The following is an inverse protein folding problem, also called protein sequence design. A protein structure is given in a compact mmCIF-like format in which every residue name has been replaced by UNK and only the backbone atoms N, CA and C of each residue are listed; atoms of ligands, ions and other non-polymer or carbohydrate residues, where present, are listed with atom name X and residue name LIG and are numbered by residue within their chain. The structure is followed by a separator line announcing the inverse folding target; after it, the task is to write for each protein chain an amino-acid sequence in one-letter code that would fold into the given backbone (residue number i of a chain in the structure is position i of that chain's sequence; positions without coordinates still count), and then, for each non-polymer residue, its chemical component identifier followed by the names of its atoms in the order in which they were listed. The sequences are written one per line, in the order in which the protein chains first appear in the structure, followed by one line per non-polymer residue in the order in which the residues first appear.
data_IF_202065960355
#
_entry.id   IF_202065960355
#
_cell.length_a   1.000
_cell.length_b   1.000
_cell.length_c   1.000
_cell.angle_alpha   90.00
_cell.angle_beta   90.00
_cell.angle_gamma   90.00
#
_symmetry.space_group_name_H-M   'P 1'
#
loop_
_entity.id
_entity.type
_entity.pdbx_description
1 polymer ?
#
# COMPACT_ATOMS: atom_id res chain seq x y z
N UNK A 1 -41.77 -7.99 -3.75
CA UNK A 1 -39.72 -8.24 -4.37
C UNK A 1 -40.09 -7.71 -6.36
N UNK A 2 -39.40 -6.70 -6.39
CA UNK A 2 -39.40 -6.37 -7.58
C UNK A 2 -37.64 -6.80 -7.87
N UNK A 3 -37.98 -7.35 -9.34
CA UNK A 3 -36.32 -7.78 -9.57
C UNK A 3 -35.80 -6.05 -10.74
N UNK A 4 -34.46 -6.77 -10.34
CA UNK A 4 -33.79 -5.37 -11.11
C UNK A 4 -33.13 -5.82 -12.53
N UNK A 5 -33.95 -4.42 -12.78
CA UNK A 5 -33.68 -4.97 -14.83
C UNK A 5 -32.63 -4.59 -15.12
N UNK A 6 -31.48 -4.29 -14.45
CA UNK A 6 -29.76 -4.14 -14.53
C UNK A 6 -28.85 -4.92 -15.16
N UNK A 7 -29.36 -5.95 -15.70
CA UNK A 7 -27.98 -7.31 -15.66
C UNK A 7 -27.44 -7.32 -17.19
N UNK A 8 -26.43 -6.87 -17.91
CA UNK A 8 -25.56 -7.49 -18.63
C UNK A 8 -25.40 -8.72 -18.49
N UNK A 9 -25.41 -9.83 -19.15
CA UNK A 9 -25.43 -11.31 -19.25
C UNK A 9 -23.29 -10.82 -19.89
N UNK A 10 -22.59 -10.52 -18.88
CA UNK A 10 -21.29 -10.96 -19.17
C UNK A 10 -21.08 -12.43 -19.42
N UNK A 11 -20.62 -12.37 -20.85
CA UNK A 11 -20.26 -13.72 -21.35
C UNK A 11 -18.18 -13.89 -20.96
N UNK A 12 -18.27 -14.36 -19.87
CA UNK A 12 -16.95 -14.91 -19.94
C UNK A 12 -15.97 -15.36 -21.19
N UNK A 13 -14.57 -14.79 -21.69
CA UNK A 13 -14.22 -15.24 -22.64
C UNK A 13 -13.78 -17.12 -22.46
N UNK A 14 -13.92 -17.57 -23.86
CA UNK A 14 -12.99 -18.73 -23.11
C UNK A 14 -11.99 -19.60 -23.19
N UNK A 15 -11.55 -20.20 -21.80
CA UNK A 15 -10.73 -20.15 -21.41
C UNK A 15 -9.37 -20.76 -22.49
N UNK A 16 -8.50 -19.77 -22.58
CA UNK A 16 -7.13 -19.98 -22.84
C UNK A 16 -6.65 -21.49 -22.82
N UNK A 17 -5.81 -22.04 -23.93
CA UNK A 17 -5.16 -22.98 -23.47
C UNK A 17 -3.68 -22.41 -23.16
N UNK A 18 -3.24 -23.44 -21.60
CA UNK A 18 -1.90 -23.81 -21.26
C UNK A 18 -1.10 -23.59 -22.14
N UNK A 19 -0.09 -22.68 -21.54
CA UNK A 19 1.64 -21.79 -22.36
C UNK A 19 2.06 -23.51 -21.67
N UNK A 20 3.39 -24.29 -22.62
CA UNK A 20 3.93 -24.98 -22.38
C UNK A 20 4.93 -24.82 -21.67
N UNK A 21 5.43 -25.88 -20.42
CA UNK A 21 5.83 -25.29 -19.39
C UNK A 21 7.03 -25.34 -19.37
N UNK A 22 7.73 -24.08 -19.01
CA UNK A 22 9.07 -24.04 -19.26
C UNK A 22 9.88 -24.59 -17.85
N UNK A 23 10.78 -25.91 -17.94
CA UNK A 23 11.02 -26.37 -17.15
C UNK A 23 12.76 -24.94 -16.96
N UNK A 24 12.99 -24.61 -15.72
CA UNK A 24 13.89 -23.97 -15.19
C UNK A 24 14.26 -24.49 -13.60
N UNK A 25 14.94 -24.87 -13.32
CA UNK A 25 15.25 -24.67 -11.42
C UNK A 25 14.88 -23.60 -10.98
N UNK A 26 14.15 -23.70 -9.76
CA UNK A 26 13.86 -22.71 -8.88
C UNK A 26 14.97 -22.81 -7.64
N UNK A 27 15.59 -21.71 -7.18
CA UNK A 27 16.31 -21.03 -6.24
C UNK A 27 15.64 -21.54 -5.07
N UNK A 28 16.52 -22.06 -3.99
CA UNK A 28 16.26 -22.47 -2.78
C UNK A 28 15.30 -20.93 -1.52
N UNK A 29 14.16 -21.33 -1.42
CA UNK A 29 13.91 -20.16 -0.47
C UNK A 29 14.24 -19.69 0.74
N UNK A 30 14.96 -20.39 1.08
CA UNK A 30 15.95 -20.30 2.41
C UNK A 30 17.13 -18.83 2.20
N UNK A 31 16.98 -18.18 1.07
CA UNK A 31 18.27 -17.24 0.99
C UNK A 31 17.39 -16.13 0.81
N UNK A 32 15.96 -16.15 0.36
CA UNK A 32 15.89 -14.53 0.06
C UNK A 32 15.06 -14.01 1.14
N UNK A 33 14.84 -14.52 2.60
CA UNK A 33 14.47 -13.63 3.41
C UNK A 33 15.86 -12.80 4.25
N UNK A 34 17.18 -13.00 4.08
CA UNK A 34 17.78 -12.41 4.29
C UNK A 34 18.50 -11.20 3.60
N UNK A 35 18.72 -11.04 2.28
CA UNK A 35 18.65 -10.30 1.44
C UNK A 35 17.59 -8.98 1.80
N UNK A 36 16.56 -9.05 2.30
CA UNK A 36 15.27 -8.17 2.02
C UNK A 36 15.69 -7.36 2.81
N UNK A 37 15.83 -7.18 4.27
CA UNK A 37 16.34 -5.82 5.08
C UNK A 37 17.29 -5.47 4.96
N UNK A 38 18.04 -5.36 3.99
CA UNK A 38 19.19 -4.92 3.40
C UNK A 38 18.48 -3.91 2.50
N UNK A 39 17.63 -4.43 1.40
CA UNK A 39 17.43 -3.72 0.38
C UNK A 39 15.84 -3.02 0.34
N UNK A 40 15.37 -3.09 1.82
CA UNK A 40 14.69 -1.72 2.36
C UNK A 40 14.89 -0.72 2.91
N UNK A 41 16.66 -0.79 2.89
CA UNK A 41 17.03 0.19 3.09
C UNK A 41 17.74 0.33 1.84
N UNK A 42 18.27 -0.42 0.88
CA UNK A 42 19.53 0.14 -0.06
C UNK A 42 18.42 0.63 -1.31
N UNK A 43 17.24 -0.06 -1.70
CA UNK A 43 16.42 0.48 -2.93
C UNK A 43 15.17 1.67 -2.72
N UNK A 44 14.83 2.01 -1.72
CA UNK A 44 15.43 3.14 -1.21
C UNK A 44 16.15 4.35 -1.73
N UNK A 45 17.86 3.97 -1.78
CA UNK A 45 18.79 4.80 -2.41
C UNK A 45 19.13 4.87 -3.62
N UNK A 46 18.48 4.20 -4.10
CA UNK A 46 17.95 4.57 -5.84
C UNK A 46 17.58 5.91 -6.17
N UNK A 47 16.73 5.89 -5.61
CA UNK A 47 16.10 7.53 -5.72
C UNK A 47 17.09 8.75 -5.28
N UNK A 48 18.57 8.69 -5.74
CA UNK A 48 19.79 9.84 -5.45
C UNK A 48 18.93 11.03 -5.79
N UNK A 49 18.13 11.65 -6.45
CA UNK A 49 17.35 13.04 -7.03
C UNK A 49 16.14 13.37 -6.31
N UNK A 50 15.90 12.45 -5.32
CA UNK A 50 14.57 12.84 -4.59
C UNK A 50 14.77 12.40 -3.14
N UNK A 51 16.09 13.14 -2.56
CA UNK A 51 16.79 13.30 -1.46
C UNK A 51 15.94 14.87 -0.84
N UNK A 52 14.85 15.02 -0.37
CA UNK A 52 14.20 15.81 0.53
C UNK A 52 14.92 15.11 1.96
N UNK A 53 15.69 16.15 2.83
CA UNK A 53 16.33 16.20 3.45
C UNK A 53 15.73 15.48 4.36
N UNK A 54 16.21 14.29 4.05
CA UNK A 54 16.20 13.10 5.49
C UNK A 54 17.67 13.81 6.13
N UNK A 55 17.40 14.14 7.28
CA UNK A 55 18.63 14.34 8.03
C UNK A 55 19.37 12.88 7.89
N UNK A 56 20.42 12.79 7.42
CA UNK A 56 21.49 11.70 7.08
C UNK A 56 22.21 11.54 8.34
N UNK A 57 21.76 10.89 9.63
CA UNK A 57 22.47 10.51 10.70
C UNK A 57 23.66 10.14 10.56
N UNK A 58 24.66 10.78 10.17
CA UNK A 58 25.76 10.46 10.21
C UNK A 58 26.33 9.30 11.20
N UNK A 59 26.20 7.98 10.32
CA UNK A 59 26.22 6.19 10.83
C UNK A 59 26.22 5.75 12.05
N UNK A 60 25.69 7.26 13.22
CA UNK A 60 25.38 6.66 14.21
C UNK A 60 24.22 6.34 14.74
N UNK A 61 24.05 4.74 15.36
CA UNK A 61 22.70 4.70 16.02
C UNK A 61 22.32 5.46 16.83
N UNK A 62 20.66 5.86 16.30
CA UNK A 62 20.16 6.72 17.51
C UNK A 62 20.85 5.92 19.48
N UNK A 63 20.60 7.43 19.55
CA UNK A 63 20.65 6.48 21.26
C UNK A 63 19.06 6.42 21.40
N UNK A 64 18.49 5.34 22.49
CA UNK A 64 17.31 5.53 23.11
C UNK A 64 16.63 6.85 23.47
N UNK A 65 17.23 7.79 24.46
CA UNK A 65 16.87 8.89 24.43
C UNK A 65 16.53 9.55 23.38
N UNK A 66 17.04 9.62 22.50
CA UNK A 66 17.05 10.44 20.71
C UNK A 66 15.73 9.26 20.44
N UNK A 67 15.55 8.61 20.31
CA UNK A 67 14.33 7.77 19.84
C UNK A 67 13.18 8.41 20.32
N UNK A 68 13.17 8.28 22.31
CA UNK A 68 12.20 8.53 22.94
C UNK A 68 11.53 9.97 22.31
N UNK A 69 12.33 11.20 22.27
CA UNK A 69 12.43 12.02 22.21
C UNK A 69 11.36 12.21 20.54
N UNK A 70 11.65 11.37 19.69
CA UNK A 70 11.32 11.57 18.34
C UNK A 70 9.88 10.83 17.96
N UNK A 71 10.07 9.56 19.20
CA UNK A 71 8.61 9.10 19.25
C UNK A 71 7.61 9.90 19.82
N UNK A 72 7.48 10.80 21.08
CA UNK A 72 7.02 11.82 21.80
C UNK A 72 6.79 13.00 20.58
N UNK A 73 7.56 13.59 19.63
CA UNK A 73 7.86 14.44 18.61
C UNK A 73 7.04 14.09 17.13
N UNK A 74 6.90 12.71 17.08
CA UNK A 74 6.73 11.74 15.51
C UNK A 74 5.10 11.01 15.86
N UNK A 75 4.71 10.98 17.44
CA UNK A 75 3.40 10.51 17.51
C UNK A 75 2.72 10.75 19.05
N UNK A 76 2.90 12.05 19.21
CA UNK A 76 2.54 12.34 20.49
C UNK A 76 1.14 11.27 21.33
N UNK A 77 0.38 11.25 20.71
CA UNK A 77 -1.04 10.82 20.81
C UNK A 77 -1.12 9.32 21.14
N UNK A 78 0.27 8.56 21.02
CA UNK A 78 0.38 7.22 20.61
C UNK A 78 1.33 7.07 22.03
N UNK A 79 2.03 8.16 22.42
CA UNK A 79 3.00 8.10 23.79
C UNK A 79 2.84 8.05 24.87
N UNK A 80 0.85 8.04 25.02
CA UNK A 80 0.75 8.32 26.39
C UNK A 80 0.97 6.88 27.14
N UNK A 81 1.03 6.85 28.27
CA UNK A 81 1.51 5.72 29.05
C UNK A 81 2.44 4.76 28.35
N UNK A 82 3.10 4.84 27.63
CA UNK A 82 4.60 4.62 26.98
C UNK A 82 5.87 4.89 28.03
N UNK A 83 5.66 5.86 29.09
CA UNK A 83 7.06 6.01 29.34
C UNK A 83 7.66 5.12 30.51
N UNK A 84 6.63 3.84 30.28
CA UNK A 84 7.13 2.41 30.95
C UNK A 84 7.38 1.78 30.18
N UNK A 85 7.06 1.58 28.95
CA UNK A 85 8.16 0.74 27.62
C UNK A 85 9.66 0.66 27.98
N UNK A 86 10.22 -0.62 28.09
CA UNK A 86 11.67 0.00 27.89
C UNK A 86 12.29 0.81 26.84
N UNK A 87 13.16 1.22 26.52
CA UNK A 87 13.97 2.06 25.84
C UNK A 87 14.53 0.70 24.60
N UNK A 88 14.89 -0.36 25.19
CA UNK A 88 15.40 -1.47 24.41
C UNK A 88 14.07 -1.83 23.28
N UNK A 89 12.97 -1.43 23.73
CA UNK A 89 11.64 -1.76 22.74
C UNK A 89 11.84 -1.57 21.54
N UNK A 90 11.47 0.07 22.58
CA UNK A 90 11.69 1.40 21.30
C UNK A 90 12.51 1.49 20.23
N UNK A 91 14.34 0.65 20.79
CA UNK A 91 15.11 0.78 20.05
C UNK A 91 15.60 -0.59 19.05
N UNK A 92 14.47 -1.32 19.12
CA UNK A 92 14.49 -2.50 18.57
C UNK A 92 13.34 -2.70 17.21
N UNK A 93 14.57 -3.20 16.25
CA UNK A 93 13.94 -2.97 14.64
C UNK A 93 12.71 -3.42 14.58
N UNK A 94 11.72 -3.03 14.15
CA UNK A 94 10.23 -4.01 13.80
C UNK A 94 10.51 -5.58 12.60
N UNK A 95 10.17 -6.29 12.95
CA UNK A 95 10.26 -8.13 12.15
C UNK A 95 8.78 -8.24 12.02
N UNK A 96 8.57 -8.88 11.45
CA UNK A 96 7.60 -9.09 10.39
C UNK A 96 6.28 -10.11 11.15
N UNK A 97 7.19 -10.74 12.04
CA UNK A 97 6.89 -11.74 13.28
C UNK A 97 5.90 -11.51 14.53
N UNK A 98 5.79 -9.66 14.45
CA UNK A 98 5.66 -9.26 15.33
C UNK A 98 3.70 -8.40 14.99
N UNK A 99 3.60 -8.82 13.51
CA UNK A 99 2.31 -8.59 13.10
C UNK A 99 1.37 -10.06 14.47
N UNK A 100 1.59 -11.12 14.34
CA UNK A 100 1.04 -12.51 14.58
C UNK A 100 0.48 -11.36 16.55
N UNK A 101 1.58 -10.79 17.41
CA UNK A 101 1.25 -9.97 18.59
C UNK A 101 0.12 -9.09 18.84
N UNK A 102 -0.48 -8.44 17.78
CA UNK A 102 -1.53 -7.76 17.30
C UNK A 102 -2.84 -8.47 17.28
N UNK A 103 -4.24 -7.73 17.94
CA UNK A 103 -5.15 -8.63 17.92
C UNK A 103 -6.10 -9.06 16.56
N UNK A 104 -6.41 -10.22 16.57
CA UNK A 104 -6.95 -11.09 15.18
C UNK A 104 -8.10 -11.17 15.77
N UNK A 105 -8.91 -11.81 14.47
CA UNK A 105 -10.45 -11.92 14.62
C UNK A 105 -10.59 -13.83 15.04
N UNK A 106 -11.32 -14.24 15.40
CA UNK A 106 -11.79 -15.43 16.05
C UNK A 106 -10.80 -16.30 16.77
N UNK A 107 -11.11 -17.54 16.71
CA UNK A 107 -10.47 -18.09 17.89
C UNK A 107 -8.11 -18.47 17.41
N UNK A 108 -7.77 -19.03 18.32
CA UNK A 108 -6.51 -19.39 18.20
C UNK A 108 -6.02 -20.03 16.94
N UNK A 109 -5.52 -19.27 15.96
CA UNK A 109 -5.26 -19.66 14.59
C UNK A 109 -5.97 -18.97 13.30
N UNK A 110 -6.86 -18.04 13.27
CA UNK A 110 -7.38 -16.98 12.73
C UNK A 110 -6.39 -16.29 12.45
N UNK A 111 -6.20 -16.16 10.73
CA UNK A 111 -4.78 -15.66 9.74
C UNK A 111 -5.08 -14.35 9.81
N UNK A 112 -6.51 -13.39 10.03
CA UNK A 112 -6.56 -12.03 9.77
C UNK A 112 -6.33 -10.77 11.63
N UNK A 113 -5.93 -10.04 11.28
CA UNK A 113 -6.07 -8.52 11.79
C UNK A 113 -7.17 -8.50 12.18
N UNK A 114 -7.62 -8.32 13.67
CA UNK A 114 -8.93 -7.93 13.84
C UNK A 114 -9.60 -6.02 13.11
N UNK A 115 -10.52 -6.40 12.72
CA UNK A 115 -11.13 -5.45 11.15
C UNK A 115 -11.67 -4.57 12.45
N UNK A 116 -11.71 -4.75 13.16
CA UNK A 116 -12.71 -3.70 14.80
C UNK A 116 -11.22 -2.74 15.45
N UNK A 117 -10.06 -3.54 15.99
CA UNK A 117 -9.18 -2.52 16.59
C UNK A 117 -8.95 -1.80 16.31
N UNK A 118 -8.74 -0.42 16.54
CA UNK A 118 -7.86 0.78 16.38
C UNK A 118 -6.95 0.84 16.93
N UNK A 119 -5.75 1.85 16.45
CA UNK A 119 -4.69 1.92 17.02
C UNK A 119 -4.56 2.70 18.07
N UNK A 120 -5.38 3.58 18.10
CA UNK A 120 -5.23 4.13 19.77
C UNK A 120 -5.41 3.20 21.08
N UNK A 121 -6.27 2.51 20.67
CA UNK A 121 -6.64 1.01 21.27
C UNK A 121 -5.94 0.40 21.97
N UNK A 122 -4.98 -0.26 21.02
CA UNK A 122 -3.44 -0.91 21.69
C UNK A 122 -2.82 -0.36 22.85
N UNK A 123 -2.53 -1.51 23.64
CA UNK A 123 -2.01 -1.25 24.52
C UNK A 123 -0.74 -0.37 24.47
N UNK A 124 0.48 0.18 25.44
CA UNK A 124 1.17 1.09 24.87
C UNK A 124 2.68 0.52 24.16
N UNK A 125 2.72 -1.11 24.49
CA UNK A 125 4.09 -1.68 23.88
C UNK A 125 3.38 -1.52 22.42
N UNK A 126 2.47 -1.95 22.12
CA UNK A 126 1.72 -2.20 20.87
C UNK A 126 1.97 -1.40 19.97
N UNK A 127 1.46 0.29 20.35
CA UNK A 127 1.78 1.44 19.66
C UNK A 127 3.16 1.74 19.62
N UNK A 128 3.91 1.55 20.47
CA UNK A 128 5.67 1.52 20.21
C UNK A 128 5.79 0.72 18.97
N UNK A 129 5.32 -0.28 19.02
CA UNK A 129 5.89 -0.99 17.60
C UNK A 129 4.78 -0.84 16.57
N UNK A 130 3.98 -0.35 16.61
CA UNK A 130 3.33 0.60 15.40
C UNK A 130 4.38 2.07 14.83
N UNK A 131 4.53 2.32 15.38
CA UNK A 131 5.34 3.64 15.64
C UNK A 131 6.57 3.22 14.17
N UNK A 132 7.05 1.69 15.41
CA UNK A 132 8.50 1.55 14.69
C UNK A 132 8.81 0.82 13.73
N UNK A 133 7.25 0.25 13.26
CA UNK A 133 7.32 -0.53 11.99
C UNK A 133 7.07 0.82 10.83
N UNK A 134 6.27 2.04 11.22
CA UNK A 134 6.42 3.12 10.29
C UNK A 134 7.20 3.87 9.64
N UNK A 135 8.13 3.72 11.12
CA UNK A 135 9.42 5.05 11.21
C UNK A 135 10.55 4.10 10.28
N UNK A 136 10.47 2.59 10.21
CA UNK A 136 11.10 1.47 9.22
C UNK A 136 10.58 1.62 8.02
N UNK A 137 9.74 2.24 7.62
CA UNK A 137 9.16 1.45 6.30
C UNK A 137 8.89 2.86 5.34
N UNK A 138 8.68 4.16 6.24
CA UNK A 138 8.94 5.57 5.71
C UNK A 138 10.14 6.56 6.19
N UNK A 139 11.33 6.14 5.84
CA UNK A 139 12.58 7.18 6.58
C UNK A 139 12.37 8.64 5.80
N UNK A 140 11.28 9.04 5.06
CA UNK A 140 10.67 10.04 4.38
C UNK A 140 10.12 11.11 5.14
N UNK A 141 10.83 12.44 4.81
CA UNK A 141 9.76 13.04 5.63
C UNK A 141 8.45 13.83 5.18
N UNK A 142 7.63 13.84 5.34
CA UNK A 142 7.27 14.01 6.80
C UNK A 142 7.00 12.48 7.32
N UNK A 143 7.70 12.12 8.25
CA UNK A 143 7.40 10.69 8.81
C UNK A 143 5.89 9.98 8.73
N UNK A 144 5.64 8.64 8.20
CA UNK A 144 4.41 8.37 8.34
C UNK A 144 3.71 8.05 9.71
N UNK A 145 4.65 8.07 10.74
CA UNK A 145 4.42 7.83 12.15
C UNK A 145 3.46 9.53 12.38
N UNK A 146 4.01 10.41 12.00
CA UNK A 146 3.45 11.65 12.07
C UNK A 146 1.90 11.82 11.69
N UNK A 147 1.75 11.68 10.82
CA UNK A 147 0.61 11.37 9.75
C UNK A 147 -0.50 10.55 10.17
N UNK A 148 0.29 9.23 10.78
CA UNK A 148 -1.00 8.45 11.27
C UNK A 148 -1.48 8.59 12.34
N UNK A 149 -0.75 9.10 13.39
CA UNK A 149 -1.07 9.67 14.95
C UNK A 149 -1.86 10.86 15.02
N UNK A 150 -1.40 11.57 14.07
CA UNK A 150 -2.09 12.96 13.53
C UNK A 150 -3.58 12.56 13.08
N UNK A 151 -4.12 11.73 12.40
CA UNK A 151 -5.21 10.77 11.92
C UNK A 151 -5.88 10.24 13.04
N UNK A 152 -5.25 9.50 13.75
CA UNK A 152 -5.36 8.57 15.03
C UNK A 152 -6.55 9.29 16.39
N UNK A 153 -5.55 10.98 16.63
CA UNK A 153 -6.25 11.86 17.06
C UNK A 153 -7.37 12.47 17.17
N UNK A 154 -7.88 12.44 15.32
CA UNK A 154 -8.93 13.28 15.45
C UNK A 154 -10.27 12.60 15.78
N UNK A 155 -10.87 13.49 16.12
CA UNK A 155 -12.44 13.02 16.95
C UNK A 155 -13.17 12.74 15.73
N UNK A 156 -14.25 11.48 16.23
CA UNK A 156 -15.80 11.15 15.72
C UNK A 156 -15.25 9.53 15.27
N UNK A 157 -15.49 8.99 14.90
CA UNK A 157 -16.16 7.50 14.52
C UNK A 157 -14.97 6.61 13.84
N UNK A 158 -14.54 7.26 12.59
CA UNK A 158 -13.48 7.31 11.64
C UNK A 158 -11.97 7.31 12.70
N UNK A 159 -11.60 6.21 13.10
CA UNK A 159 -10.37 6.00 13.70
C UNK A 159 -9.78 4.83 12.90
N UNK A 160 -7.99 5.23 12.47
CA UNK A 160 -7.54 4.18 12.02
C UNK A 160 -6.92 2.85 12.02
N UNK A 161 -7.92 2.27 11.41
CA UNK A 161 -7.86 0.66 12.14
C UNK A 161 -6.56 -0.07 11.86
N UNK A 162 -6.13 -0.87 12.80
CA UNK A 162 -5.17 -1.75 12.99
C UNK A 162 -4.39 -2.26 11.19
N UNK A 163 -5.76 -3.05 11.07
CA UNK A 163 -5.80 -4.17 10.03
C UNK A 163 -5.54 -3.12 8.99
N UNK A 164 -5.78 -2.09 8.63
CA UNK A 164 -5.92 -1.09 7.54
C UNK A 164 -4.82 -0.60 7.14
N UNK A 165 -3.90 -0.08 8.44
CA UNK A 165 -3.09 0.50 8.42
C UNK A 165 -1.97 -0.41 7.79
N UNK A 166 -1.56 -1.68 8.43
CA UNK A 166 -0.61 -2.70 8.10
C UNK A 166 -1.10 -3.10 6.58
N UNK A 167 -2.29 -3.70 6.11
CA UNK A 167 -2.23 -3.60 4.99
C UNK A 167 -1.90 -2.15 3.70
N UNK A 168 -2.34 -1.49 3.76
CA UNK A 168 -1.65 -0.66 2.67
C UNK A 168 -0.58 0.13 3.13
N UNK A 169 0.44 0.07 4.28
CA UNK A 169 1.74 0.22 3.70
C UNK A 169 2.62 -1.28 3.49
N UNK A 170 2.13 -2.52 3.96
CA UNK A 170 2.91 -3.56 3.48
C UNK A 170 2.03 -3.15 1.48
N UNK A 171 0.97 -3.20 1.34
CA UNK A 171 0.68 -3.27 -0.17
C UNK A 171 1.61 -2.26 -1.03
N UNK A 172 1.70 -0.51 -0.40
CA UNK A 172 2.36 0.77 -0.78
C UNK A 172 4.13 0.13 -1.26
N UNK A 173 4.42 -0.64 -0.15
CA UNK A 173 6.01 -1.19 -0.06
C UNK A 173 6.15 -2.37 -0.82
N UNK A 174 5.03 -2.73 -1.43
CA UNK A 174 5.43 -3.87 -2.49
C UNK A 174 4.72 -3.62 -4.16
N UNK A 175 4.08 -2.96 -3.95
CA UNK A 175 3.82 -1.97 -5.49
C UNK A 175 5.15 -0.60 -5.34
N UNK A 176 5.83 0.09 -4.77
CA UNK A 176 7.19 0.87 -4.84
C UNK A 176 8.40 0.12 -5.12
N UNK A 177 8.35 -1.18 -4.66
CA UNK A 177 8.91 -1.78 -5.10
C UNK A 177 9.20 -3.34 -5.68
N UNK A 178 8.15 -3.43 -6.38
CA UNK A 178 7.93 -3.83 -7.95
C UNK A 178 8.28 -2.84 -8.88
N UNK A 179 7.40 -1.56 -8.73
CA UNK A 179 7.74 -0.70 -9.91
C UNK A 179 9.14 0.34 -10.32
N UNK A 180 9.87 -0.27 -8.47
CA UNK A 180 11.32 0.05 -9.16
C UNK A 180 12.09 -0.89 -9.74
N UNK A 181 11.46 -2.04 -9.55
CA UNK A 181 12.75 -2.96 -9.89
C UNK A 181 12.07 -3.69 -11.19
N UNK A 182 10.86 -3.67 -11.67
CA UNK A 182 10.56 -4.26 -12.97
C UNK A 182 11.59 -3.72 -14.01
N UNK A 183 11.62 -5.54 -14.72
CA UNK A 183 12.76 -5.09 -16.02
C UNK A 183 12.64 -4.04 -17.04
N UNK A 184 13.67 -3.59 -17.50
CA UNK A 184 13.87 -2.49 -18.87
C UNK A 184 13.80 -3.27 -19.89
N UNK A 185 12.23 -3.46 -19.92
CA UNK A 185 12.39 -4.25 -21.55
C UNK A 185 12.57 -3.65 -22.56
N UNK A 186 13.41 -2.60 -22.59
CA UNK A 186 13.84 -1.50 -23.82
C UNK A 186 14.76 -0.62 -23.20
N UNK A 187 15.46 0.11 -23.84
CA UNK A 187 16.59 0.81 -23.79
C UNK A 187 16.29 1.78 -22.91
N UNK A 188 14.91 2.35 -22.69
CA UNK A 188 14.59 3.28 -21.93
C UNK A 188 14.07 3.08 -20.25
N UNK A 189 14.86 3.78 -19.43
CA UNK A 189 14.81 3.57 -17.68
C UNK A 189 13.19 4.48 -18.16
N UNK A 190 12.16 4.03 -17.49
CA UNK A 190 11.14 4.62 -17.04
C UNK A 190 11.03 5.18 -15.87
N UNK A 191 10.66 6.18 -15.44
CA UNK A 191 10.81 6.62 -14.09
C UNK A 191 9.37 6.26 -13.47
N UNK A 192 8.91 6.84 -11.82
CA UNK A 192 7.95 6.58 -11.80
C UNK A 192 6.91 7.09 -12.27
N UNK A 193 5.41 5.70 -11.95
CA UNK A 193 4.28 6.32 -12.73
C UNK A 193 4.10 7.57 -13.17
N UNK A 194 3.43 7.97 -14.27
CA UNK A 194 3.04 9.70 -14.49
C UNK A 194 1.21 9.79 -13.80
N UNK A 195 0.67 8.80 -13.69
CA UNK A 195 -0.78 8.77 -13.75
C UNK A 195 -0.52 7.11 -12.81
N UNK A 196 -1.40 7.31 -11.03
CA UNK A 196 -1.95 5.91 -10.59
C UNK A 196 -3.36 6.43 -10.35
N UNK A 197 -3.95 5.64 -10.91
CA UNK A 197 -5.48 5.36 -10.30
C UNK A 197 -5.67 4.00 -9.30
N UNK A 198 -6.39 4.63 -7.45
CA UNK A 198 -6.59 4.25 -6.81
C UNK A 198 -8.32 3.83 -6.79
N UNK A 199 -8.60 2.68 -7.92
CA UNK A 199 -9.80 1.85 -7.77
C UNK A 199 -10.47 1.30 -7.03
N UNK A 200 -12.02 1.79 -6.48
CA UNK A 200 -12.42 0.90 -5.58
C UNK A 200 -12.00 1.76 -4.11
N UNK A 201 -11.48 2.49 -3.78
CA UNK A 201 -10.23 3.41 -2.89
C UNK A 201 -10.38 2.86 -1.57
N UNK A 202 -11.97 2.92 -1.42
CA UNK A 202 -12.72 3.60 0.10
C UNK A 202 -12.51 4.93 0.27
N UNK A 203 -11.43 4.71 1.60
CA UNK A 203 -11.07 5.98 1.44
C UNK A 203 -10.11 6.90 1.10
N UNK A 204 -9.40 6.09 0.45
CA UNK A 204 -7.89 6.62 -0.58
C UNK A 204 -6.59 6.40 -0.07
N UNK A 205 -6.44 5.81 1.15
CA UNK A 205 -5.40 5.72 1.87
C UNK A 205 -4.36 4.84 1.50
N UNK A 206 -4.47 3.92 -0.13
CA UNK A 206 -3.59 3.52 -0.52
C UNK A 206 -3.00 4.63 -1.57
N UNK A 207 -3.92 5.14 -2.45
CA UNK A 207 -3.51 6.14 -3.26
C UNK A 207 -2.74 7.76 -2.23
N UNK A 208 -3.41 8.10 -1.61
CA UNK A 208 -2.40 9.21 -0.26
C UNK A 208 -1.04 8.52 -0.38
N UNK A 209 -0.76 7.64 0.06
CA UNK A 209 0.49 6.77 0.56
C UNK A 209 1.17 6.58 -1.05
N UNK A 210 1.01 6.46 -2.11
CA UNK A 210 1.31 6.49 -3.38
C UNK A 210 1.72 8.10 -3.89
N UNK A 211 0.75 8.97 -3.63
CA UNK A 211 1.16 10.19 -3.74
C UNK A 211 2.03 10.27 -3.11
N UNK A 212 2.24 9.96 -1.91
CA UNK A 212 3.38 10.46 -0.56
C UNK A 212 4.89 9.97 -1.40
N UNK A 213 4.80 8.62 -2.19
CA UNK A 213 6.17 7.65 -2.60
C UNK A 213 6.33 8.61 -3.91
N UNK A 214 4.92 8.85 -4.85
CA UNK A 214 5.57 9.49 -6.18
C UNK A 214 5.22 10.76 -6.01
N UNK A 215 6.06 12.19 -5.38
CA UNK A 215 5.59 13.30 -5.69
C UNK A 215 5.21 13.74 -7.27
N UNK A 216 5.82 12.98 -7.92
CA UNK A 216 5.66 14.00 -9.31
C UNK A 216 4.55 12.89 -10.07
N UNK A 217 4.11 11.81 -9.71
CA UNK A 217 3.01 10.93 -10.20
C UNK A 217 1.52 11.84 -9.92
N UNK A 218 0.63 11.92 -10.41
CA UNK A 218 -0.52 12.60 -10.34
C UNK A 218 -1.61 11.45 -10.12
N UNK A 219 -2.01 11.21 -8.73
CA UNK A 219 -2.60 10.04 -8.31
C UNK A 219 -4.14 10.96 -8.17
N UNK A 220 -5.18 9.76 -8.54
CA UNK A 220 -6.27 10.10 -8.23
C UNK A 220 -7.01 8.72 -7.65
N UNK A 221 -7.42 8.78 -6.62
CA UNK A 221 -8.67 7.37 -5.88
C UNK A 221 -10.20 8.01 -6.15
N UNK A 222 -10.76 6.73 -6.35
CA UNK A 222 -11.95 6.72 -7.04
C UNK A 222 -13.12 5.74 -6.15
N UNK A 223 -13.52 5.94 -5.64
CA UNK A 223 -14.98 5.21 -4.82
C UNK A 223 -16.38 5.60 -4.98
N UNK A 224 -17.46 4.96 -5.21
CA UNK A 224 -18.79 5.29 -5.76
C UNK A 224 -18.87 6.77 -4.31
N UNK A 225 -18.52 6.32 -3.20
CA UNK A 225 -18.84 7.59 -2.55
C UNK A 225 -17.79 8.46 -1.98
N UNK A 226 -17.87 9.22 -1.07
CA UNK A 226 -16.66 10.40 -0.57
C UNK A 226 -16.85 9.45 0.45
N UNK A 227 -15.94 9.48 1.26
CA UNK A 227 -15.93 9.29 2.80
C UNK A 227 -15.40 10.21 3.54
N UNK A 228 -15.79 10.56 4.77
CA UNK A 228 -15.31 11.89 5.35
C UNK A 228 -13.84 11.63 5.90
N UNK A 229 -12.84 9.95 5.89
CA UNK A 229 -11.78 9.94 6.77
C UNK A 229 -10.92 10.38 5.63
N UNK A 230 -10.99 10.79 4.21
CA UNK A 230 -10.53 11.50 2.89
C UNK A 230 -10.52 12.69 3.36
N UNK A 231 -11.04 13.63 3.31
CA UNK A 231 -10.81 14.84 3.75
C UNK A 231 -10.01 14.61 4.84
N UNK A 232 -10.08 14.22 5.97
CA UNK A 232 -9.22 13.83 7.35
C UNK A 232 -7.57 13.68 7.33
N UNK A 233 -7.57 12.35 6.85
CA UNK A 233 -6.54 11.86 6.17
C UNK A 233 -5.58 13.26 5.47
N UNK A 234 -6.30 14.00 4.51
CA UNK A 234 -5.33 14.96 3.59
C UNK A 234 -5.26 16.63 5.07
N UNK A 235 -6.24 16.37 5.80
CA UNK A 235 -5.91 17.12 6.89
C UNK A 235 -4.58 16.87 7.64
N UNK A 236 -4.20 15.89 7.81
CA UNK A 236 -3.13 14.91 8.96
C UNK A 236 -1.79 15.26 8.05
N UNK A 237 -2.16 15.09 6.80
CA UNK A 237 -0.76 15.35 5.90
C UNK A 237 -0.36 16.73 5.46
N UNK A 238 -0.94 17.14 5.37
CA UNK A 238 -0.67 18.82 5.37
C UNK A 238 -0.30 19.18 7.06
N UNK A 239 -0.90 19.06 8.18
CA UNK A 239 -0.63 19.02 9.26
C UNK A 239 0.92 18.38 9.70
N UNK A 240 1.65 17.34 9.37
CA UNK A 240 2.43 16.90 9.20
C UNK A 240 3.45 17.35 8.35
N UNK A 241 3.10 18.37 7.71
CA UNK A 241 3.93 19.43 6.75
C UNK A 241 4.16 19.05 5.66
N UNK A 242 3.27 17.50 4.59
CA UNK A 242 3.10 17.92 3.61
C UNK A 242 1.81 17.70 2.90
N UNK A 243 1.87 18.43 2.16
CA UNK A 243 0.12 18.57 1.18
C UNK A 243 0.92 17.85 0.13
N UNK A 244 -0.64 17.28 -0.25
CA UNK A 244 -0.57 16.10 -1.06
C UNK A 244 -1.04 16.59 -2.45
N UNK A 245 -0.83 17.63 -2.96
CA UNK A 245 -1.09 18.58 -4.07
C UNK A 245 -1.28 17.64 -5.74
N UNK A 246 -0.40 16.57 -5.54
CA UNK A 246 -0.74 15.70 -6.63
C UNK A 246 -1.69 14.22 -6.51
N UNK A 247 -2.69 14.52 -5.43
CA UNK A 247 -3.46 13.42 -4.97
C UNK A 247 -4.66 14.34 -5.37
N UNK A 248 -6.05 13.42 -6.04
CA UNK A 248 -7.31 13.54 -5.91
C UNK A 248 -8.38 12.50 -5.57
N UNK A 249 -9.39 12.63 -4.66
CA UNK A 249 -10.48 12.01 -4.07
C UNK A 249 -11.52 12.40 -4.93
N UNK A 250 -12.24 11.48 -5.89
CA UNK A 250 -12.74 11.83 -6.79
C UNK A 250 -14.35 10.18 -5.85
N UNK A 251 -15.30 11.15 -6.44
CA UNK A 251 -16.71 10.26 -5.56
C UNK A 251 -17.69 9.67 -7.20
N UNK A 252 -17.60 8.88 -7.65
CA UNK A 252 -18.09 8.20 -9.12
C UNK A 252 -17.73 6.77 -9.60
N UNK A 253 -17.90 6.44 -10.28
CA UNK A 253 -18.00 5.12 -11.02
C UNK A 253 -16.43 4.77 -11.37
N UNK A 254 -16.18 4.09 -12.09
CA UNK A 254 -14.46 3.61 -12.88
C UNK A 254 -14.96 4.43 -13.97
N UNK A 255 -16.24 4.63 -14.81
CA UNK A 255 -16.09 4.99 -16.12
C UNK A 255 -15.86 6.60 -16.30
N UNK A 256 -15.70 7.25 -14.82
CA UNK A 256 -15.21 8.81 -14.84
C UNK A 256 -13.84 8.62 -14.66
N UNK A 257 -13.46 7.25 -14.05
CA UNK A 257 -11.86 7.38 -13.96
C UNK A 257 -11.14 7.37 -15.39
N UNK A 258 -11.73 6.21 -16.64
CA UNK A 258 -11.40 6.09 -17.74
C UNK A 258 -10.47 7.29 -18.27
N UNK A 259 -11.30 8.35 -18.58
CA UNK A 259 -10.76 9.47 -19.74
C UNK A 259 -9.53 10.00 -18.84
N UNK A 260 -9.60 9.65 -17.54
CA UNK A 260 -8.48 10.97 -16.98
C UNK A 260 -7.05 9.81 -17.21
N UNK A 261 -7.52 8.34 -17.19
CA UNK A 261 -6.63 7.63 -17.52
C UNK A 261 -5.69 8.04 -19.21
N UNK A 262 -6.97 8.10 -19.77
CA UNK A 262 -6.64 8.42 -21.42
C UNK A 262 -5.59 9.53 -21.57
N UNK A 263 -5.95 10.78 -20.67
CA UNK A 263 -5.36 12.17 -20.89
C UNK A 263 -3.87 11.66 -20.82
N UNK A 264 -2.93 10.72 -20.74
CA UNK A 264 -2.08 10.48 -20.46
C UNK A 264 -1.22 10.56 -21.32
N UNK A 265 -0.05 11.03 -21.90
CA UNK A 265 0.64 11.44 -22.72
C UNK A 265 1.28 10.02 -23.42
N UNK A 266 1.73 9.17 -21.74
CA UNK A 266 2.06 7.94 -21.88
C UNK A 266 1.00 7.14 -21.67
N UNK A 267 0.34 6.29 -21.86
CA UNK A 267 -0.52 5.60 -21.66
C UNK A 267 0.25 3.87 -21.00
N UNK A 268 1.53 3.85 -21.02
CA UNK A 268 2.51 3.00 -20.51
C UNK A 268 3.35 3.14 -19.41
N UNK A 269 2.54 4.42 -18.71
CA UNK A 269 3.68 4.87 -17.31
C UNK A 269 1.99 5.50 -16.59
N UNK A 270 1.09 4.51 -16.47
CA UNK A 270 -0.12 4.83 -15.53
C UNK A 270 -0.35 3.27 -14.96
N UNK A 271 -0.42 3.33 -13.86
CA UNK A 271 -0.47 1.89 -12.60
C UNK A 271 -2.07 2.51 -12.36
N UNK A 272 -2.81 1.07 -12.49
CA UNK A 272 -4.59 0.99 -11.92
C UNK A 272 -3.70 0.20 -10.76
N UNK A 273 -4.31 0.75 -9.44
CA UNK A 273 -4.31 0.03 -8.48
C UNK A 273 -5.85 -0.17 -7.42
N UNK A 274 -6.15 -1.82 -7.01
CA UNK A 274 -7.16 -1.59 -6.33
C UNK A 274 -6.91 -2.63 -4.87
N UNK A 275 -7.21 -1.85 -3.99
CA UNK A 275 -6.99 -2.78 -2.46
C UNK A 275 -8.35 -2.99 -1.69
N UNK A 276 -8.60 -4.23 -1.60
CA UNK A 276 -10.13 -4.39 -1.17
C UNK A 276 -11.09 -4.42 -1.96
N UNK A 277 -10.86 -4.32 -3.18
CA UNK A 277 -11.93 -4.44 -4.40
C UNK A 277 -11.90 -5.80 -4.48
N UNK A 278 -13.06 -6.23 -3.97
CA UNK A 278 -13.74 -7.96 -4.17
C UNK A 278 -14.83 -7.64 -5.47
N UNK A 279 -14.91 -9.41 -5.84
CA UNK A 279 -15.81 -9.45 -6.42
C UNK A 279 -16.00 -9.10 -8.00
N UNK A 280 -16.96 -8.59 -8.16
CA UNK A 280 -17.37 -7.21 -9.81
C UNK A 280 -16.09 -6.28 -9.82
N UNK A 281 -16.00 -5.55 -8.74
CA UNK A 281 -15.33 -4.79 -8.73
C UNK A 281 -13.73 -5.24 -8.83
N UNK A 282 -13.52 -5.92 -8.37
CA UNK A 282 -12.42 -6.72 -8.93
C UNK A 282 -12.02 -6.92 -10.48
N UNK A 283 -13.18 -7.05 -11.07
CA UNK A 283 -13.30 -7.53 -12.49
C UNK A 283 -13.28 -6.25 -13.58
N UNK A 284 -13.98 -5.23 -13.18
CA UNK A 284 -14.06 -3.35 -13.15
C UNK A 284 -12.74 -3.32 -13.59
N UNK A 285 -11.76 -3.13 -12.64
CA UNK A 285 -10.62 -2.47 -12.42
C UNK A 285 -9.60 -3.44 -13.37
N UNK A 286 -9.68 -4.47 -13.65
CA UNK A 286 -8.77 -5.87 -14.54
C UNK A 286 -9.59 -5.03 -16.13
N UNK A 287 -10.45 -5.39 -16.25
CA UNK A 287 -10.96 -4.20 -17.58
C UNK A 287 -10.63 -3.28 -17.90
N UNK A 288 -10.71 -2.26 -17.24
CA UNK A 288 -9.99 -0.85 -17.01
C UNK A 288 -9.04 -0.98 -17.57
N UNK A 289 -7.43 -1.80 -16.50
CA UNK A 289 -6.59 -1.64 -17.01
C UNK A 289 -6.20 -1.92 -18.11
N UNK A 290 -6.93 -3.16 -18.47
CA UNK A 290 -6.55 -3.59 -20.36
C UNK A 290 -7.28 -2.94 -21.42
N UNK A 291 -8.26 -2.36 -21.03
CA UNK A 291 -8.75 -1.33 -22.21
C UNK A 291 -7.74 -0.03 -22.07
N UNK A 292 -7.20 -0.10 -21.22
CA UNK A 292 -6.41 1.35 -20.91
C UNK A 292 -4.86 0.53 -20.83
N UNK A 293 -4.39 -0.16 -21.78
CA UNK A 293 -2.99 -0.79 -21.67
C UNK A 293 -2.05 -0.68 -20.69
N UNK A 294 -2.83 -0.40 -19.35
CA UNK A 294 -1.94 -0.22 -18.19
C UNK A 294 -1.55 -0.69 -17.31
N UNK A 295 -0.32 -0.81 -16.48
CA UNK A 295 0.32 -1.68 -15.45
C UNK A 295 -1.00 -1.87 -14.13
N UNK A 296 -1.00 -2.78 -13.63
CA UNK A 296 -2.00 -2.97 -12.64
C UNK A 296 -1.78 -3.97 -11.22
N UNK A 297 -2.03 -2.94 -10.52
CA UNK A 297 -1.93 -4.11 -9.30
C UNK A 297 -3.23 -4.50 -8.48
N UNK A 298 -3.93 -5.60 -8.69
CA UNK A 298 -5.13 -5.79 -7.50
C UNK A 298 -5.63 -7.02 -6.09
N UNK A 299 -5.52 -6.13 -4.58
CA UNK A 299 -5.51 -6.88 -3.84
C UNK A 299 -6.62 -7.72 -3.36
N UNK A 300 -7.30 -8.35 -3.53
CA UNK A 300 -8.69 -8.73 -2.95
C UNK A 300 -8.52 -9.19 -1.76
N UNK A 301 -9.32 -8.98 -0.37
CA UNK A 301 -9.55 -9.73 0.80
C UNK A 301 -10.54 -11.25 1.17
N UNK A 302 -11.66 -11.08 -0.08
CA UNK A 302 -12.57 -11.92 0.06
C UNK A 302 -12.65 -12.89 -0.89
N UNK A 303 -11.35 -12.71 -1.30
CA UNK A 303 -11.33 -13.84 -2.99
C UNK A 303 -10.21 -14.42 -3.05
N UNK A 304 -11.04 -16.08 -2.95
CA UNK A 304 -10.26 -17.17 -2.95
C UNK A 304 -9.01 -17.19 -4.11
N UNK A 305 -8.13 -17.96 -3.88
CA UNK A 305 -6.73 -17.81 -4.81
C UNK A 305 -7.27 -18.65 -5.63
N UNK A 306 -6.46 -17.82 -7.18
CA UNK A 306 -6.87 -17.96 -8.68
C UNK A 306 -8.40 -18.24 -9.11
N UNK A 307 -9.19 -17.76 -8.65
CA UNK A 307 -10.73 -17.55 -9.36
C UNK A 307 -11.25 -16.95 -10.41
N UNK A 308 -10.28 -15.59 -10.70
CA UNK A 308 -10.31 -14.65 -11.33
C UNK A 308 -9.49 -14.56 -12.63
N UNK A 309 -8.31 -15.09 -12.65
CA UNK A 309 -7.12 -14.82 -13.51
C UNK A 309 -5.94 -16.11 -13.81
N UNK A 310 -5.96 -16.89 -14.92
CA UNK A 310 -4.98 -17.55 -14.90
C UNK A 310 -3.60 -16.73 -15.49
N UNK A 311 -2.97 -16.73 -14.42
CA UNK A 311 -1.78 -15.93 -14.70
C UNK A 311 -1.36 -14.84 -13.73
N UNK A 312 -2.27 -14.95 -12.62
CA UNK A 312 -1.99 -14.13 -11.50
C UNK A 312 -0.82 -14.76 -10.44
N UNK A 313 0.50 -14.20 -10.42
CA UNK A 313 1.33 -13.90 -9.59
C UNK A 313 1.28 -13.83 -8.40
N UNK A 314 1.78 -14.34 -6.76
CA UNK A 314 2.00 -13.46 -5.87
C UNK A 314 3.08 -12.78 -5.55
N UNK A 315 3.27 -11.59 -5.41
CA UNK A 315 4.38 -10.90 -4.81
C UNK A 315 4.65 -11.39 -3.89
N UNK A 316 6.00 -11.83 -3.88
CA UNK A 316 6.58 -12.57 -2.84
C UNK A 316 5.74 -13.85 -2.44
N UNK A 317 6.49 -15.48 -1.68
CA UNK A 317 5.68 -15.89 -0.85
C UNK A 317 5.58 -16.04 0.49
N UNK A 318 6.29 -15.17 0.90
CA UNK A 318 6.12 -14.41 2.16
C UNK A 318 5.06 -13.30 2.85
N UNK A 319 4.74 -12.86 1.76
CA UNK A 319 3.66 -11.75 1.91
C UNK A 319 2.25 -12.19 2.91
N UNK A 320 2.08 -11.55 3.88
CA UNK A 320 1.28 -11.56 4.25
C UNK A 320 -0.63 -11.69 4.15
N UNK A 321 -0.77 -10.88 3.08
CA UNK A 321 -1.53 -10.38 1.78
C UNK A 321 -1.19 -11.37 0.57
N UNK A 322 -2.56 -12.02 0.06
CA UNK A 322 -2.21 -12.92 -0.94
C UNK A 322 -2.47 -11.38 -2.11
N UNK A 323 -1.75 -10.64 -2.17
CA UNK A 323 -1.59 -9.83 -3.41
C UNK A 323 -1.78 -10.39 -5.15
N UNK A 324 -2.53 -10.32 -5.95
CA UNK A 324 -2.16 -10.69 -6.93
C UNK A 324 -1.96 -9.60 -7.91
N UNK A 325 -0.82 -10.67 -8.78
CA UNK A 325 0.22 -9.52 -9.40
C UNK A 325 -0.35 -9.69 -11.07
N UNK A 326 -0.32 -8.20 -11.44
CA UNK A 326 0.51 -7.71 -12.73
C UNK A 326 0.48 -8.17 -13.98
N UNK A 327 -0.63 -7.74 -14.59
CA UNK A 327 -0.14 -8.02 -15.88
C UNK A 327 0.53 -6.99 -16.21
N UNK A 328 1.23 -6.55 -17.50
CA UNK A 328 1.60 -5.80 -18.94
C UNK A 328 0.88 -5.95 -19.72
N UNK A 329 0.48 -5.60 -20.62
CA UNK A 329 -0.09 -5.88 -22.02
C UNK A 329 1.42 -4.85 -22.65
N UNK A 330 2.02 -5.91 -22.87
CA UNK A 330 3.40 -6.09 -24.02
C UNK A 330 2.53 -6.04 -24.95
N UNK A 331 1.61 -4.57 -25.50
CA UNK A 331 1.22 -4.26 -27.18
C UNK A 331 2.35 -5.17 -27.68
N UNK A 332 2.30 -6.24 -28.68
CA UNK A 332 3.47 -6.82 -29.48
C UNK A 332 3.25 -5.34 -30.74
N UNK A 333 3.60 -4.79 -30.65
CA UNK A 333 3.93 -3.82 -32.01
C UNK A 333 4.52 -4.72 -33.05
#
# INVERSE_FOLDING_TARGET
MALNPWRPTVRLPPAAKPAPALKGAAPSAARAGRQIHAILATGFFGLRKLQVRCRARKNGEATPSELRQEFRETAPFWCEGAEHVPDSELARAWRPEELKKFPRQGHEGSAGLDPKVRVHELPPELRVRVWAYLRQMNPYEPSLAAIFSTLDAMPGPQKLRVKELFESCDIVSALVMWWLRRPLTSQKRWGPPCRVLDAACGHGLVGMMLAHCFPDSLVRAVDLEERTLAGKALEAWAAAGRELANFQFVAGDLNHAKGWVEEASSISQSLVVAVHACNEATLDVLQLAEDLGSSWAVVPCCMRRRLYFPGSTHLEAEEHYPLMHLGFFVTSD
#
